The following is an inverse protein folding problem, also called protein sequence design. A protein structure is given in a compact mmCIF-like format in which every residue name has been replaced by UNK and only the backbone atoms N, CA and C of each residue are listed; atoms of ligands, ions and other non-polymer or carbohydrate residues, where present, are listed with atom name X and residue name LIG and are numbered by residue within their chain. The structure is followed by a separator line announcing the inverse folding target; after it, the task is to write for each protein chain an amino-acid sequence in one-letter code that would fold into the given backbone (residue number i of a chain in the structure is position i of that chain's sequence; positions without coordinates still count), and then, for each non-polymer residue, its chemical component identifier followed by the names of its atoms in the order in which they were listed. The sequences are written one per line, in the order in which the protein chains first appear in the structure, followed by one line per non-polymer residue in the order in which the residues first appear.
data_IF_387266544814
#
_entry.id   IF_387266544814
#
_cell.length_a   1.000
_cell.length_b   1.000
_cell.length_c   1.000
_cell.angle_alpha   90.00
_cell.angle_beta   90.00
_cell.angle_gamma   90.00
#
_symmetry.space_group_name_H-M   'P 1'
#
loop_
_entity.id
_entity.type
_entity.pdbx_description
1 polymer ?
#
# COMPACT_ATOMS: atom_id res chain seq x y z
N UNK A 1 1.79 -22.68 -5.03
CA UNK A 1 1.59 -21.79 -3.51
C UNK A 1 1.90 -20.80 -4.26
N UNK A 2 0.51 -19.56 -3.89
CA UNK A 2 0.83 -18.43 -4.58
C UNK A 2 0.90 -17.79 -3.64
N UNK A 3 2.46 -16.81 -3.85
CA UNK A 3 3.23 -16.30 -3.19
C UNK A 3 2.46 -14.60 -2.75
N UNK A 4 1.50 -15.04 -1.75
CA UNK A 4 1.04 -13.43 -1.37
C UNK A 4 2.03 -12.61 -0.60
N UNK A 5 2.07 -11.41 -0.99
CA UNK A 5 2.90 -10.40 -0.50
C UNK A 5 1.46 -9.60 0.05
N UNK A 6 2.78 -9.25 1.57
CA UNK A 6 1.98 -8.61 2.35
C UNK A 6 2.42 -7.34 2.21
N UNK A 7 1.42 -6.32 2.21
CA UNK A 7 1.52 -5.08 2.12
C UNK A 7 1.71 -4.15 3.43
N UNK A 8 2.21 -3.17 3.41
CA UNK A 8 2.05 -1.89 4.41
C UNK A 8 2.21 -0.61 3.34
N UNK A 9 0.94 -0.01 3.80
CA UNK A 9 0.37 1.15 3.38
C UNK A 9 0.76 2.34 4.47
N UNK A 10 1.33 3.71 4.34
CA UNK A 10 1.32 4.44 5.11
C UNK A 10 1.33 5.74 4.46
N UNK A 11 -0.06 6.93 4.91
CA UNK A 11 -0.51 7.58 4.16
C UNK A 11 -0.06 9.09 4.49
N UNK A 12 0.66 10.04 3.78
CA UNK A 12 1.16 11.00 4.57
C UNK A 12 0.49 12.25 4.13
N UNK A 13 -0.94 12.51 3.66
CA UNK A 13 -1.62 13.81 4.15
C UNK A 13 -3.08 13.25 3.76
N UNK A 14 -3.79 14.14 3.65
CA UNK A 14 -5.08 14.50 3.26
C UNK A 14 -5.39 13.92 1.70
N UNK A 15 -6.20 13.54 1.28
CA UNK A 15 -6.78 13.73 0.07
C UNK A 15 -7.26 14.77 -0.44
N UNK A 16 -6.36 15.41 -1.52
CA UNK A 16 -6.66 16.27 -2.54
C UNK A 16 -8.25 16.30 -2.69
N UNK A 17 -8.58 17.37 -3.72
CA UNK A 17 -9.70 17.76 -4.51
C UNK A 17 -10.24 16.85 -5.05
N UNK A 18 -8.99 15.77 -5.87
CA UNK A 18 -9.93 14.64 -6.90
C UNK A 18 -9.89 13.42 -5.78
N UNK A 19 -9.53 13.55 -4.66
CA UNK A 19 -9.88 12.31 -4.17
C UNK A 19 -8.34 11.58 -3.34
N UNK A 20 -7.79 11.73 -4.36
CA UNK A 20 -6.19 11.31 -4.67
C UNK A 20 -5.36 11.33 -3.11
N UNK A 21 -4.67 10.80 -2.39
CA UNK A 21 -3.53 10.84 -1.18
C UNK A 21 -2.40 10.52 -1.96
N UNK A 22 -1.78 11.02 -1.09
CA UNK A 22 -0.40 10.65 -1.17
C UNK A 22 0.09 9.27 -0.27
N UNK A 23 0.29 7.92 -0.70
CA UNK A 23 0.86 7.32 0.43
C UNK A 23 1.90 6.38 0.24
N UNK A 24 2.96 5.57 0.83
CA UNK A 24 3.94 4.99 0.74
C UNK A 24 3.36 3.69 0.87
N UNK A 25 4.02 2.31 0.03
CA UNK A 25 3.31 0.97 0.34
C UNK A 25 5.16 0.58 0.44
N UNK A 26 4.76 -0.75 1.49
CA UNK A 26 6.14 -1.40 2.03
C UNK A 26 5.76 -2.77 1.66
N UNK A 27 6.87 -3.76 1.35
CA UNK A 27 6.71 -4.90 1.63
C UNK A 27 7.99 -5.73 1.21
N UNK A 28 8.09 -6.79 1.84
CA UNK A 28 9.31 -7.57 1.72
C UNK A 28 9.11 -8.70 0.17
N UNK A 29 10.27 -8.09 -0.11
CA UNK A 29 10.42 -8.56 -1.81
C UNK A 29 11.20 -10.14 -1.66
N UNK A 30 10.19 -10.98 -1.79
CA UNK A 30 10.46 -12.91 -1.53
C UNK A 30 11.57 -13.42 -2.15
N UNK A 31 12.05 -12.69 -3.56
CA UNK A 31 13.54 -13.03 -4.15
C UNK A 31 14.84 -12.63 -3.07
N UNK A 32 15.12 -11.26 -2.53
CA UNK A 32 15.92 -11.03 -1.92
C UNK A 32 15.90 -10.64 -0.11
N UNK A 33 14.43 -10.80 0.07
CA UNK A 33 14.71 -10.41 1.25
C UNK A 33 14.48 -9.38 2.27
N UNK A 34 14.60 -8.20 0.85
CA UNK A 34 14.94 -6.88 1.46
C UNK A 34 13.46 -6.26 1.70
N UNK A 35 13.33 -5.50 2.62
CA UNK A 35 12.29 -4.23 2.41
C UNK A 35 12.56 -3.26 1.08
N UNK A 36 11.50 -3.17 0.34
CA UNK A 36 11.13 -2.30 -0.63
C UNK A 36 9.83 -1.62 -0.16
N UNK A 37 10.39 0.05 -0.81
CA UNK A 37 9.05 0.69 -0.51
C UNK A 37 8.81 1.59 -2.02
N UNK A 38 7.07 2.04 -2.54
CA UNK A 38 7.35 2.22 -3.40
C UNK A 38 6.02 3.61 -2.59
N UNK A 39 6.04 5.30 -3.79
CA UNK A 39 5.04 5.96 -3.27
C UNK A 39 3.94 5.84 -4.22
N UNK A 40 3.06 6.41 -4.22
CA UNK A 40 1.83 6.32 -4.92
C UNK A 40 1.34 7.73 -4.79
N UNK A 41 0.13 7.94 -5.96
CA UNK A 41 -0.25 9.47 -5.63
C UNK A 41 -2.05 8.93 -6.08
N UNK A 42 -3.08 8.33 -5.27
CA UNK A 42 -3.94 8.13 -6.13
C UNK A 42 -5.37 7.77 -5.64
N UNK A 43 -6.13 7.35 -5.32
CA UNK A 43 -6.92 6.62 -4.31
C UNK A 43 -6.32 5.79 -3.80
N UNK A 44 -6.17 5.96 -2.68
CA UNK A 44 -5.65 4.83 -1.81
C UNK A 44 -6.83 3.56 -1.38
N UNK A 45 -7.63 4.07 -1.04
CA UNK A 45 -9.02 2.54 -1.18
C UNK A 45 -8.93 1.43 -2.20
N UNK A 46 -8.74 2.40 -3.38
CA UNK A 46 -9.17 1.70 -4.65
C UNK A 46 -8.12 0.87 -4.78
N UNK A 47 -6.87 1.39 -4.71
CA UNK A 47 -5.43 0.95 -4.75
C UNK A 47 -5.34 -0.38 -3.48
N UNK A 48 -6.03 -0.42 -2.69
CA UNK A 48 -6.17 -1.21 -1.64
C UNK A 48 -6.95 -2.37 -1.75
N UNK A 49 -8.28 -1.84 -2.54
CA UNK A 49 -9.57 -2.87 -3.16
C UNK A 49 -8.65 -3.70 -4.19
N UNK A 50 -7.75 -3.15 -5.06
CA UNK A 50 -7.62 -4.03 -6.11
C UNK A 50 -6.44 -5.00 -5.76
N UNK A 51 -5.62 -4.58 -4.46
CA UNK A 51 -4.21 -5.55 -3.76
C UNK A 51 -5.04 -6.45 -3.37
N UNK A 52 -6.06 -6.59 -2.69
CA UNK A 52 -7.16 -7.38 -1.79
C UNK A 52 -7.42 -8.55 -2.59
N UNK A 53 -7.96 -7.50 -3.88
CA UNK A 53 -8.81 -8.28 -4.91
C UNK A 53 -7.95 -9.29 -5.45
N UNK A 54 -6.62 -8.78 -5.95
CA UNK A 54 -5.33 -9.78 -6.21
C UNK A 54 -4.67 -11.16 -5.35
N UNK A 55 -5.47 -11.12 -4.38
CA UNK A 55 -5.62 -11.87 -3.11
C UNK A 55 -4.25 -11.53 -2.35
N UNK A 56 -3.46 -10.50 -2.62
CA UNK A 56 -2.44 -9.61 -1.38
C UNK A 56 -3.40 -9.20 0.20
N UNK A 57 -2.05 -9.31 0.89
CA UNK A 57 -2.41 -9.53 2.23
C UNK A 57 -2.22 -7.63 2.50
N UNK A 58 -2.72 -6.47 2.74
CA UNK A 58 -2.62 -5.31 2.67
C UNK A 58 -3.09 -4.71 4.32
N UNK A 59 -1.97 -4.44 5.37
CA UNK A 59 -2.40 -3.78 5.98
C UNK A 59 -2.03 -2.27 5.98
N UNK A 60 -3.03 -1.54 6.91
CA UNK A 60 -2.81 -0.09 6.38
C UNK A 60 -2.21 0.30 8.07
N UNK A 61 -1.86 1.46 7.76
CA UNK A 61 -0.76 2.18 9.06
C UNK A 61 -1.32 3.66 9.09
N UNK A 62 -1.89 4.06 9.38
CA UNK A 62 -2.65 5.32 9.72
C UNK A 62 -1.58 5.95 10.42
N UNK A 63 -0.37 7.00 9.83
CA UNK A 63 0.32 7.63 10.13
C UNK A 63 -0.79 8.75 11.25
N UNK A 64 -0.48 8.98 12.49
CA UNK A 64 -1.17 9.28 13.31
C UNK A 64 -1.79 10.36 13.74
N UNK A 65 -2.97 10.97 14.27
CA UNK A 65 -3.49 11.76 14.68
C UNK A 65 -3.82 13.45 13.39
#
# INVERSE_FOLDING_TARGET
MSRKHKFSVEVYGPPDKDGKSGFMVFWKDPHTGRERGQVFRMNVDAWMAEKRAEGHEVEFHKQGA
#
